data_IF_167587940073
#
_entry.id   IF_167587940073
#
_cell.length_a   1.000
_cell.length_b   1.000
_cell.length_c   1.000
_cell.angle_alpha   90.00
_cell.angle_beta   90.00
_cell.angle_gamma   90.00
#
_symmetry.space_group_name_H-M   'P 1'
#
loop_
_entity.id
_entity.type
_entity.pdbx_description
1 polymer ?
#
# COMPACT_ATOMS: atom_id res chain seq x y z
N UNK A 1 -14.33 5.13 -3.60
CA UNK A 1 -12.66 4.68 -3.95
C UNK A 1 -11.67 4.80 -2.48
N UNK A 2 -11.47 4.02 -2.06
CA UNK A 2 -10.20 4.22 -1.05
C UNK A 2 -9.13 5.09 -1.34
N UNK A 3 -8.18 6.18 -0.71
CA UNK A 3 -6.69 6.38 -1.07
C UNK A 3 -6.60 6.25 0.80
N UNK A 4 -5.26 5.24 0.67
CA UNK A 4 -4.31 5.24 1.73
C UNK A 4 -3.12 6.25 1.18
N UNK A 5 -2.11 6.13 2.53
CA UNK A 5 -1.24 6.79 2.49
C UNK A 5 -0.16 5.83 2.80
N UNK A 6 1.32 5.75 1.80
CA UNK A 6 2.62 4.84 2.44
C UNK A 6 3.04 5.59 3.52
N UNK A 7 3.24 4.59 4.62
CA UNK A 7 3.62 5.27 6.10
C UNK A 7 5.04 4.77 6.38
N UNK A 8 5.36 3.01 5.83
CA UNK A 8 6.46 2.69 5.75
C UNK A 8 7.10 2.10 4.48
N UNK A 9 7.95 2.02 3.97
CA UNK A 9 8.87 0.93 3.30
C UNK A 9 10.04 0.28 3.52
N UNK A 10 9.93 -0.96 3.89
CA UNK A 10 10.77 -1.88 4.08
C UNK A 10 11.39 -3.10 3.06
N UNK A 11 12.27 -2.39 1.53
CA UNK A 11 12.25 -3.39 0.76
C UNK A 11 11.11 -3.38 0.15
N UNK A 12 10.38 -4.70 0.06
CA UNK A 12 9.15 -5.23 -0.47
C UNK A 12 8.14 -4.90 0.24
N UNK A 13 8.08 -4.79 1.64
CA UNK A 13 6.56 -4.71 2.42
C UNK A 13 6.80 -2.82 2.10
N UNK A 14 5.38 -2.80 2.25
CA UNK A 14 4.68 -1.62 2.16
C UNK A 14 3.96 -1.53 3.73
N UNK A 15 3.60 -0.49 4.61
CA UNK A 15 3.07 -0.21 5.44
C UNK A 15 1.83 1.07 4.96
N UNK A 16 0.87 0.82 5.06
CA UNK A 16 -0.35 2.08 4.13
C UNK A 16 -1.34 1.90 5.29
N UNK A 17 -1.34 3.40 5.62
CA UNK A 17 -2.77 4.06 6.43
C UNK A 17 -3.72 4.11 5.76
N UNK A 18 -5.20 3.84 5.76
CA UNK A 18 -6.10 4.35 5.65
C UNK A 18 -6.67 5.08 6.87
N UNK A 19 -7.82 6.07 6.27
CA UNK A 19 -8.31 7.20 7.58
C UNK A 19 -9.90 6.18 7.27
N UNK A 20 -10.37 5.49 6.55
CA UNK A 20 -11.52 5.08 6.35
C UNK A 20 -11.64 3.75 6.30
N UNK A 21 -12.35 3.08 7.16
CA UNK A 21 -12.73 1.67 7.05
C UNK A 21 -14.02 1.57 5.92
N UNK A 22 -14.25 0.40 5.98
CA UNK A 22 -13.02 -0.65 6.51
C UNK A 22 -11.98 -0.83 5.56
N UNK A 23 -10.74 -1.70 6.36
CA UNK A 23 -9.41 -1.68 5.64
C UNK A 23 -10.17 -2.61 4.16
N UNK A 24 -9.08 -3.05 3.39
CA UNK A 24 -8.83 -3.53 2.72
C UNK A 24 -8.28 -5.60 2.76
N UNK A 25 -9.25 -6.45 2.62
CA UNK A 25 -8.95 -7.52 2.80
C UNK A 25 -7.42 -8.01 2.38
N UNK A 26 -7.32 -8.84 3.53
CA UNK A 26 -6.20 -9.81 3.05
C UNK A 26 -6.44 -10.54 1.62
N UNK A 27 -4.92 -10.19 0.98
CA UNK A 27 -5.07 -10.78 -0.63
C UNK A 27 -5.56 -9.50 -1.63
N UNK A 28 -5.70 -8.66 -1.38
CA UNK A 28 -6.11 -7.36 -2.03
C UNK A 28 -5.69 -7.00 -2.64
N UNK A 29 -5.68 -6.50 -4.27
CA UNK A 29 -4.61 -5.86 -4.96
C UNK A 29 -4.83 -4.49 -4.60
N UNK A 30 -3.82 -3.51 -4.41
CA UNK A 30 -3.50 -2.36 -4.69
C UNK A 30 -2.50 -2.16 -4.99
N UNK A 31 -3.31 -0.73 -6.24
CA UNK A 31 -2.31 -0.40 -6.71
C UNK A 31 -2.00 1.16 -6.68
N UNK A 32 -0.45 1.46 -6.93
CA UNK A 32 0.56 2.99 -6.53
C UNK A 32 0.61 3.32 -7.67
N UNK A 33 0.41 4.66 -7.96
CA UNK A 33 0.96 5.33 -8.91
C UNK A 33 2.37 6.39 -8.82
N UNK A 34 3.49 5.62 -9.02
CA UNK A 34 4.53 5.85 -8.68
C UNK A 34 5.08 6.66 -9.54
N UNK A 35 5.12 8.06 -9.75
CA UNK A 35 5.61 8.75 -10.86
C UNK A 35 5.38 8.36 -12.01
N UNK A 36 4.33 7.88 -12.40
CA UNK A 36 3.76 7.49 -13.45
C UNK A 36 4.16 5.77 -13.92
N UNK A 37 4.58 5.30 -12.86
CA UNK A 37 4.88 3.77 -12.62
C UNK A 37 3.54 3.01 -12.31
N UNK A 38 3.26 2.17 -12.59
CA UNK A 38 2.23 1.56 -11.77
C UNK A 38 2.67 0.31 -10.72
N UNK A 39 2.95 0.75 -9.85
CA UNK A 39 3.16 -0.67 -8.81
C UNK A 39 1.63 -1.63 -8.31
N UNK A 40 1.77 -3.07 -8.29
CA UNK A 40 0.81 -3.28 -7.48
C UNK A 40 0.86 -4.27 -6.27
N UNK A 41 0.69 -4.30 -5.52
CA UNK A 41 0.44 -4.73 -4.10
C UNK A 41 0.18 -5.56 -3.44
N UNK A 42 0.04 -6.43 -2.83
CA UNK A 42 -1.27 -7.44 -2.08
C UNK A 42 -1.10 -7.46 -1.16
N UNK A 43 -2.25 -7.07 -0.15
CA UNK A 43 -2.15 -6.64 1.22
C UNK A 43 -2.08 -8.10 1.89
N UNK A 44 -1.18 -8.19 2.73
CA UNK A 44 -0.75 -9.52 3.70
C UNK A 44 -1.09 -9.39 4.86
N UNK A 45 -1.57 -8.33 5.71
CA UNK A 45 -1.86 -8.21 7.04
C UNK A 45 -2.18 -6.67 7.71
N UNK A 46 -3.44 -7.14 8.62
CA UNK A 46 -3.72 -5.88 9.21
C UNK A 46 -2.77 -5.53 10.59
N UNK A 47 -2.46 -4.49 10.52
CA UNK A 47 -1.79 -3.75 11.64
C UNK A 47 -3.11 -3.10 12.36
N UNK A 48 -3.03 -3.19 13.30
CA UNK A 48 -4.00 -2.30 13.83
C UNK A 48 -5.59 -2.27 13.52
N UNK A 49 -5.80 -1.30 13.63
CA UNK A 49 -7.42 -0.63 12.76
C UNK A 49 -7.59 -0.13 11.79
N UNK A 50 -6.27 0.90 11.39
CA UNK A 50 -6.04 1.98 10.58
C UNK A 50 -4.91 1.79 9.38
N UNK A 51 -4.29 0.49 9.58
CA UNK A 51 -2.98 0.45 8.69
C UNK A 51 -2.89 -1.44 8.18
N UNK A 52 -2.73 -1.22 6.75
CA UNK A 52 -2.11 -2.81 6.64
C UNK A 52 -0.81 -2.71 5.84
N UNK A 53 0.10 -4.38 6.29
CA UNK A 53 1.07 -3.94 5.71
C UNK A 53 0.88 -5.34 4.09
N UNK A 54 1.82 -4.69 3.81
CA UNK A 54 1.40 -5.26 1.83
C UNK A 54 2.86 -5.27 0.88
N UNK A 55 2.77 -6.40 0.40
CA UNK A 55 3.91 -6.93 -0.23
C UNK A 55 3.79 -6.74 -1.66
N UNK A 56 4.94 -6.25 -2.22
CA UNK A 56 5.11 -5.92 -3.90
C UNK A 56 5.04 -7.02 -4.57
N UNK A 57 4.34 -7.05 -5.31
CA UNK A 57 4.00 -8.50 -6.19
C UNK A 57 5.05 -8.49 -7.18
N UNK A 58 5.67 -7.77 -7.88
CA UNK A 58 6.40 -7.20 -8.97
C UNK A 58 7.79 -6.50 -8.48
N UNK A 59 8.32 -6.23 -9.37
CA UNK A 59 9.76 -5.46 -9.41
C UNK A 59 9.31 -4.16 -9.06
N UNK A 60 9.68 -3.79 -7.65
CA UNK A 60 9.67 -2.35 -7.50
C UNK A 60 10.54 -1.37 -7.68
N UNK A 61 9.87 -0.55 -8.12
CA UNK A 61 11.43 1.08 -7.91
C UNK A 61 11.12 1.76 -6.65
N UNK A 62 12.17 2.82 -6.35
CA UNK A 62 11.75 3.22 -5.15
C UNK A 62 10.31 4.11 -4.65
N UNK A 63 9.82 3.57 -3.32
CA UNK A 63 9.03 3.96 -3.03
C UNK A 63 9.35 4.45 -1.88
N UNK A 64 8.71 6.04 -1.56
CA UNK A 64 8.78 6.56 -0.33
C UNK A 64 8.06 6.76 0.70
N UNK A 65 7.73 6.14 1.61
CA UNK A 65 6.72 6.96 2.29
C UNK A 65 6.60 8.34 2.55
N UNK A 66 5.07 8.43 2.57
CA UNK A 66 4.48 9.89 2.32
C UNK A 66 4.17 10.24 1.26
N UNK A 67 5.02 9.53 -0.19
CA UNK A 67 4.77 10.75 -1.28
C UNK A 67 3.85 9.89 -2.11
N UNK A 68 3.43 9.25 -1.88
CA UNK A 68 3.12 8.33 -2.74
C UNK A 68 1.56 7.86 -2.61
N UNK A 69 0.40 8.15 -3.28
CA UNK A 69 -1.04 7.82 -2.47
C UNK A 69 -1.31 6.58 -3.03
N UNK A 70 -2.16 5.40 -2.54
CA UNK A 70 -3.10 4.27 -3.38
C UNK A 70 -4.06 4.36 -3.32
N UNK A 71 -4.74 4.18 -4.31
CA UNK A 71 -5.99 3.83 -4.74
C UNK A 71 -6.89 2.40 -5.40
N UNK A 72 -7.23 2.26 -4.68
CA UNK A 72 -7.92 1.13 -4.53
C UNK A 72 -9.31 0.88 -5.48
#
# INVERSE_FOLDING_TARGET
>A
MQIGKITQVMGPVVDVHFDETPLPYIQTALQVDNHGKKVVMEVMQHIGTDTVRCIMSVSYTHLRAHETELHL
#
